data_IF_979198027887
#
_entry.id   IF_979198027887
#
_cell.length_a   1.000
_cell.length_b   1.000
_cell.length_c   1.000
_cell.angle_alpha   90.00
_cell.angle_beta   90.00
_cell.angle_gamma   90.00
#
_symmetry.space_group_name_H-M   'P 1'
#
loop_
_entity.id
_entity.type
_entity.pdbx_description
1 polymer ?
#
# COMPACT_ATOMS: atom_id res chain seq x y z
N UNK A 1 22.49 10.31 3.30
CA UNK A 1 21.65 9.76 2.01
C UNK A 1 20.95 8.94 2.27
N UNK A 2 19.97 9.08 1.99
CA UNK A 2 19.24 7.79 2.80
C UNK A 2 18.77 7.23 1.27
N UNK A 3 18.31 6.02 1.31
CA UNK A 3 17.62 5.33 0.50
C UNK A 3 16.12 5.44 0.66
N UNK A 4 15.63 5.72 -0.44
CA UNK A 4 13.84 6.07 -0.93
C UNK A 4 13.28 4.49 -0.98
N UNK A 5 12.36 4.07 -0.31
CA UNK A 5 11.52 3.38 -1.12
C UNK A 5 10.05 3.75 -0.73
N UNK A 6 9.34 3.52 -2.02
CA UNK A 6 8.34 3.76 -2.65
C UNK A 6 6.88 2.58 -2.00
N UNK A 7 5.96 2.80 -1.55
CA UNK A 7 5.19 1.49 -0.75
C UNK A 7 3.76 1.93 -1.25
N UNK A 8 3.07 1.42 -2.05
CA UNK A 8 1.62 1.63 -2.35
C UNK A 8 1.30 0.80 -1.28
N UNK A 9 -0.10 0.75 -0.05
CA UNK A 9 -0.75 0.62 0.84
C UNK A 9 -2.42 0.35 -0.42
N UNK A 10 -2.77 -0.92 -0.38
CA UNK A 10 -4.08 -0.64 -0.95
C UNK A 10 -4.92 -1.71 0.62
N UNK A 11 -5.52 -0.51 1.03
CA UNK A 11 -6.41 -0.91 1.62
C UNK A 11 -7.97 -0.42 2.04
N UNK A 12 -9.08 -0.86 1.19
CA UNK A 12 -10.47 0.25 1.62
C UNK A 12 -10.61 0.64 2.98
N UNK A 13 -9.97 -0.29 4.27
CA UNK A 13 -10.82 0.21 5.63
C UNK A 13 -9.62 1.46 6.12
N UNK A 14 -10.38 2.39 6.01
CA UNK A 14 -9.41 3.58 7.06
C UNK A 14 -8.80 3.53 7.98
N UNK A 15 -9.40 2.85 9.00
CA UNK A 15 -9.17 2.30 9.71
C UNK A 15 -7.18 1.39 9.58
N UNK A 16 -8.16 0.19 9.08
CA UNK A 16 -6.71 -0.58 8.65
C UNK A 16 -5.75 -0.09 8.30
N UNK A 17 -5.65 0.68 7.19
CA UNK A 17 -5.20 1.53 6.44
C UNK A 17 -4.47 2.60 7.54
N UNK A 18 -5.03 3.35 8.25
CA UNK A 18 -4.00 4.37 9.05
C UNK A 18 -3.37 3.81 9.91
N UNK A 19 -3.29 2.00 10.49
CA UNK A 19 -2.92 1.57 11.26
C UNK A 19 -1.98 1.05 10.73
N UNK A 20 -1.78 0.62 9.37
CA UNK A 20 -0.62 0.25 8.57
C UNK A 20 0.14 1.42 8.19
N UNK A 21 -0.24 2.47 8.04
CA UNK A 21 1.01 3.83 7.69
C UNK A 21 1.18 4.22 9.26
N UNK A 22 0.68 3.63 10.49
CA UNK A 22 1.74 4.22 11.77
C UNK A 22 2.56 3.51 11.74
N UNK A 23 2.20 2.34 11.57
CA UNK A 23 3.59 1.12 11.64
C UNK A 23 4.96 1.70 10.67
N UNK A 24 4.52 2.16 9.46
CA UNK A 24 5.44 2.20 8.21
C UNK A 24 6.17 3.52 8.57
N UNK A 25 5.65 4.39 9.38
CA UNK A 25 6.16 5.55 9.60
C UNK A 25 6.90 5.69 10.91
N UNK A 26 6.98 4.55 11.57
CA UNK A 26 8.30 4.46 13.13
C UNK A 26 9.55 3.67 12.02
N UNK A 27 9.83 3.75 10.86
CA UNK A 27 10.35 2.79 10.44
C UNK A 27 11.97 4.22 10.51
N UNK A 28 12.55 4.37 11.33
CA UNK A 28 13.73 5.28 11.36
C UNK A 28 14.63 5.82 10.01
N UNK A 29 15.35 4.57 10.00
CA UNK A 29 16.00 4.31 9.02
C UNK A 29 15.73 3.86 7.39
N UNK A 30 14.86 4.49 7.16
CA UNK A 30 14.68 4.64 5.87
C UNK A 30 13.45 5.56 5.36
N UNK A 31 13.50 6.16 4.35
CA UNK A 31 12.64 7.32 3.70
C UNK A 31 11.94 7.01 2.77
N UNK A 32 10.74 6.67 3.58
CA UNK A 32 9.20 5.92 2.67
C UNK A 32 8.78 7.07 2.64
N UNK A 33 8.06 6.28 1.01
CA UNK A 33 6.88 7.28 0.40
C UNK A 33 5.86 6.13 0.25
N UNK A 34 4.80 6.39 0.60
CA UNK A 34 3.53 5.98 0.45
C UNK A 34 2.49 6.81 -0.51
N UNK A 35 2.21 6.02 -1.18
CA UNK A 35 0.62 6.14 -1.71
C UNK A 35 -0.53 5.06 -1.23
N UNK A 36 -1.22 6.20 -1.04
CA UNK A 36 -3.05 5.35 -0.28
C UNK A 36 -3.81 5.21 -1.09
N UNK A 37 -4.44 3.92 -1.54
CA UNK A 37 -5.27 3.73 -2.43
C UNK A 37 -5.91 2.75 -1.89
N UNK A 38 -7.74 3.30 -1.79
CA UNK A 38 -8.93 2.63 -1.08
C UNK A 38 -9.67 2.32 -1.97
N UNK A 39 -9.62 2.39 -3.36
CA UNK A 39 -10.18 1.89 -4.47
C UNK A 39 -9.39 0.94 -5.24
N UNK A 40 -10.10 -0.26 -5.58
CA UNK A 40 -9.47 -1.20 -6.36
C UNK A 40 -9.10 -0.76 -8.00
N UNK A 41 -9.85 0.01 -8.35
CA UNK A 41 -10.20 0.62 -9.76
C UNK A 41 -8.82 1.72 -10.02
N UNK A 42 -8.62 2.01 -9.07
CA UNK A 42 -7.14 2.87 -9.21
C UNK A 42 -6.07 2.16 -9.07
N UNK A 43 -6.14 1.30 -8.61
CA UNK A 43 -4.58 0.12 -8.59
C UNK A 43 -3.31 0.10 -9.73
N UNK A 44 -4.55 -0.24 -10.97
CA UNK A 44 -3.44 -0.72 -11.69
C UNK A 44 -3.01 0.74 -12.50
N UNK A 45 -3.59 2.12 -11.98
CA UNK A 45 -3.17 2.97 -13.16
C UNK A 45 -1.94 3.37 -11.75
N UNK A 46 -1.93 3.51 -10.27
CA UNK A 46 -1.23 3.62 -9.30
C UNK A 46 0.19 2.92 -9.49
N UNK A 47 0.33 1.30 -10.03
CA UNK A 47 1.11 0.76 -9.84
C UNK A 47 1.89 1.25 -10.85
N UNK A 48 1.22 1.78 -12.09
CA UNK A 48 2.29 1.93 -13.19
C UNK A 48 2.39 3.75 -13.28
N UNK A 49 2.27 4.38 -12.64
CA UNK A 49 2.49 5.48 -12.63
C UNK A 49 3.48 5.74 -11.71
N UNK A 50 3.45 5.07 -10.16
CA UNK A 50 4.29 5.10 -9.03
C UNK A 50 5.67 4.18 -8.76
N UNK A 51 4.88 3.35 -9.32
CA UNK A 51 6.01 1.85 -9.66
C UNK A 51 6.93 1.62 -8.41
N UNK A 52 5.72 1.34 -7.51
CA UNK A 52 6.56 1.19 -6.08
C UNK A 52 7.55 -0.17 -6.02
N UNK A 53 8.44 0.15 -4.91
CA UNK A 53 9.20 -0.59 -4.41
C UNK A 53 8.31 -2.13 -3.58
N UNK A 54 7.19 -1.98 -2.94
CA UNK A 54 6.67 -2.96 -2.13
C UNK A 54 5.10 -2.35 -2.27
N UNK A 55 4.11 -3.55 -2.37
CA UNK A 55 3.01 -3.53 -2.75
C UNK A 55 1.95 -4.49 -1.54
N UNK A 56 1.40 -3.01 -0.47
CA UNK A 56 0.83 -3.97 0.97
C UNK A 56 -0.68 -3.89 0.33
N UNK A 57 -1.48 -5.54 0.15
CA UNK A 57 -2.54 -5.71 0.03
C UNK A 57 -3.19 -6.38 1.61
N UNK A 58 -4.45 -5.84 1.50
CA UNK A 58 -5.42 -6.89 2.70
C UNK A 58 -5.54 -8.46 1.99
N UNK A 59 -5.24 -9.33 2.58
CA UNK A 59 -5.51 -10.74 2.49
C UNK A 59 -6.99 -10.76 2.02
N UNK A 60 -7.78 -10.24 2.94
CA UNK A 60 -9.46 -10.41 3.19
C UNK A 60 -9.73 -9.72 1.81
N UNK A 61 -9.49 -8.69 1.10
CA UNK A 61 -10.04 -8.21 -0.41
C UNK A 61 -9.44 -9.14 -1.19
N UNK A 62 -8.31 -9.87 -1.07
CA UNK A 62 -8.64 -11.09 -2.20
C UNK A 62 -9.10 -12.18 -2.40
N UNK A 63 -9.86 -12.39 -0.95
CA UNK A 63 -10.58 -13.59 -0.91
C UNK A 63 -11.89 -13.34 -1.85
N UNK A 64 -11.83 -12.20 -2.09
CA UNK A 64 -13.18 -11.83 -2.73
C UNK A 64 -13.68 -12.42 -4.07
N UNK A 65 -12.48 -12.68 -4.47
CA UNK A 65 -12.60 -13.04 -5.69
C UNK A 65 -12.46 -14.47 -6.17
N UNK A 66 -13.97 -14.98 -7.03
CA UNK A 66 -14.06 -16.31 -6.80
C UNK A 66 -13.45 -16.80 -7.62
N UNK A 67 -12.58 -18.25 -6.73
CA UNK A 67 -11.86 -19.08 -7.06
C UNK A 67 -12.35 -20.44 -8.01
N UNK A 68 -12.16 -21.25 -8.88
CA UNK A 68 -12.98 -21.75 -9.28
C UNK A 68 -12.03 -23.34 -8.20
#
# INVERSE_FOLDING_TARGET
MGRSVKIVVFEPSLIIRSGVLAVLRRLPSLDIQIEEIADVAQLPSSLRCYKPDILIVNPSVTTRFPIP
#
